data_IF_189437920703
#
_entry.id   IF_189437920703
#
_cell.length_a   1.000
_cell.length_b   1.000
_cell.length_c   1.000
_cell.angle_alpha   90.00
_cell.angle_beta   90.00
_cell.angle_gamma   90.00
#
_symmetry.space_group_name_H-M   'P 1'
#
loop_
_entity.id
_entity.type
_entity.pdbx_description
1 polymer ?
#
# COMPACT_ATOMS: atom_id res chain seq x y z
N UNK A 1 26.85 46.92 33.00
CA UNK A 1 26.73 46.49 31.64
C UNK A 1 24.75 45.72 31.45
N UNK A 2 24.61 46.74 30.58
CA UNK A 2 23.02 46.66 30.24
C UNK A 2 22.48 45.85 29.59
N UNK A 3 21.95 44.66 30.42
CA UNK A 3 21.10 43.52 30.11
C UNK A 3 20.10 43.88 28.53
N UNK A 4 20.17 44.01 27.95
CA UNK A 4 18.48 43.78 27.16
C UNK A 4 18.24 42.78 26.38
N UNK A 5 17.07 42.69 27.35
CA UNK A 5 15.62 41.94 27.06
C UNK A 5 15.41 42.02 25.21
N UNK A 6 15.71 41.28 24.60
CA UNK A 6 14.67 41.04 23.65
C UNK A 6 13.32 40.17 23.20
N UNK A 7 12.24 40.57 23.84
CA UNK A 7 10.71 40.03 23.40
C UNK A 7 10.20 39.77 21.80
N UNK A 8 10.55 38.71 21.33
CA UNK A 8 9.49 38.77 20.34
C UNK A 8 8.39 38.30 20.75
N UNK A 9 7.34 38.91 19.94
CA UNK A 9 6.06 38.56 20.18
C UNK A 9 5.83 38.88 18.76
N UNK A 10 4.58 37.60 18.64
CA UNK A 10 3.76 37.58 16.92
C UNK A 10 4.72 36.71 15.96
N UNK A 11 3.74 35.70 15.20
CA UNK A 11 2.24 35.73 14.86
C UNK A 11 2.00 34.19 14.88
N UNK A 12 0.40 34.22 15.44
CA UNK A 12 -0.62 33.22 15.10
C UNK A 12 -0.24 32.52 13.42
N UNK A 13 0.08 31.13 13.32
CA UNK A 13 0.50 30.47 12.23
C UNK A 13 -0.53 29.05 12.47
N UNK A 14 -2.28 29.74 12.39
CA UNK A 14 -2.75 28.35 12.68
C UNK A 14 -2.81 28.03 10.31
N UNK A 15 -1.64 27.28 10.14
CA UNK A 15 -1.46 26.55 8.59
C UNK A 15 -2.25 25.70 8.96
N UNK A 16 -3.03 25.56 8.48
CA UNK A 16 -4.07 24.35 7.76
C UNK A 16 -3.71 23.34 7.12
N UNK A 17 -2.70 22.56 7.69
CA UNK A 17 -2.04 21.51 6.50
C UNK A 17 -3.42 20.96 6.08
N UNK A 18 -3.85 20.83 4.82
CA UNK A 18 -4.42 20.04 3.89
C UNK A 18 -3.71 19.03 3.96
N UNK A 19 -3.16 17.84 4.43
CA UNK A 19 -3.41 16.94 4.03
C UNK A 19 -3.46 16.28 3.12
N UNK A 20 -3.27 16.83 1.56
CA UNK A 20 -3.24 16.58 0.42
C UNK A 20 -2.80 14.66 0.50
N UNK A 21 -4.39 13.48 0.26
CA UNK A 21 -4.18 12.56 0.47
C UNK A 21 -3.62 11.93 -0.71
N UNK A 22 -1.52 12.15 -0.21
CA UNK A 22 -0.93 11.15 -1.16
C UNK A 22 0.60 10.35 0.10
N UNK A 23 0.39 8.70 -0.28
CA UNK A 23 1.35 8.14 -0.25
C UNK A 23 1.56 7.32 1.29
N UNK A 24 0.65 6.54 2.00
CA UNK A 24 0.88 5.37 2.33
C UNK A 24 2.21 4.93 2.83
N UNK A 25 2.83 5.93 4.01
CA UNK A 25 4.52 5.13 4.70
C UNK A 25 3.57 5.30 5.71
N UNK A 26 3.03 4.55 6.29
CA UNK A 26 2.51 4.34 7.76
C UNK A 26 3.40 3.43 8.59
N UNK A 27 4.69 3.72 9.04
CA UNK A 27 5.27 2.49 9.65
C UNK A 27 4.50 2.67 10.98
N UNK A 28 3.66 2.28 11.05
CA UNK A 28 3.13 2.12 12.67
C UNK A 28 2.22 0.51 12.50
N UNK A 29 2.55 -0.14 13.93
CA UNK A 29 2.84 -1.43 13.70
C UNK A 29 1.40 -1.82 14.77
N UNK A 30 0.27 -2.16 14.14
CA UNK A 30 -0.90 -2.95 14.59
C UNK A 30 -1.79 -3.47 12.85
N UNK A 31 -1.95 -4.91 13.21
CA UNK A 31 -2.12 -5.76 12.08
C UNK A 31 -3.86 -4.76 11.55
N UNK A 32 -3.29 -4.56 10.33
CA UNK A 32 -4.37 -2.92 9.75
C UNK A 32 -5.41 -4.16 9.13
N UNK A 33 -6.87 -4.09 10.31
CA UNK A 33 -7.99 -4.61 9.05
C UNK A 33 -8.49 -4.02 7.81
N UNK A 34 -7.96 -4.36 6.93
CA UNK A 34 -8.63 -3.17 5.70
C UNK A 34 -8.39 -3.85 4.69
N UNK A 35 -9.04 -3.13 3.40
CA UNK A 35 -9.13 -3.45 1.66
C UNK A 35 -7.50 -3.36 1.28
N UNK A 36 -6.74 -3.48 0.65
CA UNK A 36 -5.56 -3.19 0.37
C UNK A 36 -5.68 -3.48 -1.17
N UNK A 37 -4.97 -2.50 -1.77
CA UNK A 37 -4.63 -2.91 -3.37
C UNK A 37 -2.65 -3.24 -3.23
N UNK A 38 -2.44 -3.97 -3.97
CA UNK A 38 -1.08 -4.88 -4.36
C UNK A 38 -0.76 -4.91 -5.67
N UNK A 39 0.66 -4.48 -6.21
CA UNK A 39 0.66 -4.69 -7.50
C UNK A 39 2.11 -5.32 -7.67
N UNK A 40 2.48 -5.99 -8.76
CA UNK A 40 3.58 -6.18 -9.35
C UNK A 40 3.42 -6.37 -10.89
N UNK A 41 5.13 -6.62 -11.41
CA UNK A 41 4.92 -6.28 -12.68
C UNK A 41 5.17 -8.22 -13.15
N UNK A 42 5.46 -8.46 -14.59
CA UNK A 42 5.64 -9.83 -14.76
C UNK A 42 5.88 -8.95 -16.50
N UNK A 43 6.76 -10.13 -17.36
CA UNK A 43 7.40 -9.92 -18.49
C UNK A 43 6.61 -11.24 -19.50
N UNK A 44 6.22 -11.62 -20.25
CA UNK A 44 6.01 -12.82 -21.00
C UNK A 44 6.94 -14.22 -21.04
N UNK A 45 7.95 -13.86 -19.61
CA UNK A 45 8.20 -15.37 -20.11
C UNK A 45 7.45 -16.16 -19.32
N UNK A 46 8.15 -17.62 -19.79
CA UNK A 46 7.53 -18.50 -19.36
C UNK A 46 7.16 -18.83 -17.47
N UNK A 47 6.07 -18.94 -16.69
CA UNK A 47 5.91 -18.98 -15.29
C UNK A 47 6.56 -17.26 -14.35
N UNK A 48 6.26 -16.65 -15.22
CA UNK A 48 6.72 -14.98 -14.80
C UNK A 48 5.28 -14.48 -14.01
N UNK A 49 4.36 -14.52 -14.59
CA UNK A 49 3.05 -14.39 -13.75
C UNK A 49 3.04 -14.94 -12.50
N UNK A 50 2.98 -16.83 -12.50
CA UNK A 50 2.92 -17.43 -11.53
C UNK A 50 4.14 -17.09 -10.26
N UNK A 51 5.16 -16.59 -10.81
CA UNK A 51 6.10 -16.26 -9.32
C UNK A 51 5.88 -14.53 -9.29
N UNK A 52 5.14 -13.70 -10.57
CA UNK A 52 4.38 -12.62 -9.75
C UNK A 52 3.48 -12.70 -8.78
N UNK A 53 2.13 -13.96 -9.22
CA UNK A 53 1.44 -14.06 -8.42
C UNK A 53 1.77 -14.35 -7.04
N UNK A 54 2.80 -15.13 -6.52
CA UNK A 54 3.72 -15.69 -5.15
C UNK A 54 3.88 -14.73 -4.86
N UNK A 55 4.75 -14.04 -5.32
CA UNK A 55 5.45 -12.51 -5.02
C UNK A 55 4.18 -11.47 -4.18
N UNK A 56 3.08 -11.37 -4.82
CA UNK A 56 1.62 -10.66 -4.22
C UNK A 56 1.51 -11.53 -3.10
N UNK A 57 1.31 -12.84 -2.98
CA UNK A 57 1.07 -14.10 -1.78
C UNK A 57 1.41 -13.56 -0.61
N UNK A 58 3.13 -13.54 -1.17
CA UNK A 58 3.73 -12.88 0.38
C UNK A 58 3.80 -11.88 0.81
N UNK A 59 3.32 -10.88 -0.04
CA UNK A 59 3.15 -9.28 0.17
C UNK A 59 1.95 -9.55 0.90
N UNK A 60 1.09 -9.98 0.56
CA UNK A 60 -0.42 -9.70 0.97
C UNK A 60 -0.24 -10.56 2.61
N UNK A 61 0.44 -11.33 2.99
CA UNK A 61 0.60 -12.09 3.95
C UNK A 61 1.54 -11.20 4.99
N UNK A 62 2.36 -10.30 4.36
CA UNK A 62 3.29 -9.27 5.34
C UNK A 62 2.65 -8.24 5.51
N UNK A 63 1.52 -7.40 4.70
CA UNK A 63 0.96 -6.90 4.69
C UNK A 63 -0.49 -6.64 6.12
N UNK A 64 -0.91 -8.07 6.28
CA UNK A 64 -2.30 -8.37 6.64
C UNK A 64 -1.63 -8.72 8.15
N UNK A 65 -0.94 -9.25 8.30
CA UNK A 65 -0.20 -10.20 9.35
C UNK A 65 -0.90 -11.50 9.89
N UNK A 66 -1.98 -11.54 9.29
CA UNK A 66 -3.32 -12.91 9.32
C UNK A 66 -3.53 -13.11 7.81
N UNK A 67 -4.12 -13.81 7.74
CA UNK A 67 -5.26 -14.51 6.35
C UNK A 67 -5.96 -13.53 6.02
N UNK A 68 -5.94 -13.96 4.64
CA UNK A 68 -6.54 -12.75 3.97
C UNK A 68 -7.29 -13.43 2.78
N UNK A 69 -8.85 -12.15 2.07
CA UNK A 69 -9.31 -12.95 1.23
C UNK A 69 -8.91 -11.85 -0.14
N UNK A 70 -8.83 -12.48 -1.18
CA UNK A 70 -8.48 -11.86 -2.39
C UNK A 70 -10.15 -11.70 -3.26
N UNK A 71 -10.19 -10.35 -3.13
CA UNK A 71 -11.64 -9.57 -3.89
C UNK A 71 -11.01 -9.83 -5.48
N UNK A 72 -10.45 -9.14 -5.98
CA UNK A 72 -9.98 -9.02 -7.05
C UNK A 72 -8.66 -9.21 -7.48
N UNK A 73 -8.06 -9.97 -8.93
CA UNK A 73 -7.29 -9.80 -9.69
C UNK A 73 -7.49 -9.28 -11.16
N UNK A 74 -6.59 -8.63 -11.54
CA UNK A 74 -6.57 -7.43 -12.55
C UNK A 74 -5.23 -7.86 -13.61
N UNK A 75 -5.05 -8.14 -14.77
CA UNK A 75 -3.91 -7.49 -15.41
C UNK A 75 -4.18 -6.49 -16.36
N UNK A 76 -2.75 -5.60 -16.09
CA UNK A 76 -3.10 -4.54 -17.40
C UNK A 76 -1.93 -4.35 -18.36
N UNK A 77 -1.60 -4.56 -19.41
CA UNK A 77 -0.76 -4.71 -20.22
C UNK A 77 -0.33 -3.66 -20.26
N UNK A 78 1.18 -3.72 -20.12
CA UNK A 78 1.82 -2.29 -20.31
C UNK A 78 2.78 -2.20 -22.10
N UNK A 79 2.10 -1.44 -22.40
CA UNK A 79 2.42 -1.18 -24.07
C UNK A 79 3.66 -0.34 -24.27
N UNK A 80 5.13 -0.28 -24.89
CA UNK A 80 5.74 0.41 -25.94
C UNK A 80 5.66 1.25 -26.62
N UNK A 81 5.89 2.18 -27.16
CA UNK A 81 5.49 3.30 -27.82
C UNK A 81 5.44 2.60 -29.72
N UNK A 82 5.72 1.53 -29.87
CA UNK A 82 5.37 0.52 -31.00
C UNK A 82 4.08 -0.15 -30.88
N UNK A 83 3.37 -0.43 -29.74
CA UNK A 83 1.95 -0.97 -29.36
C UNK A 83 2.83 -2.62 -29.25
N UNK A 84 3.60 -2.45 -28.35
CA UNK A 84 3.64 -4.21 -28.24
C UNK A 84 3.80 -4.32 -26.62
N UNK A 85 3.23 -5.30 -25.73
CA UNK A 85 3.19 -5.69 -24.71
C UNK A 85 4.84 -6.15 -24.35
N UNK A 86 5.23 -4.98 -23.38
CA UNK A 86 6.54 -4.93 -22.65
C UNK A 86 6.35 -6.11 -21.22
N UNK A 87 5.34 -5.89 -20.34
CA UNK A 87 5.27 -6.27 -19.29
C UNK A 87 3.75 -6.07 -19.09
N UNK A 88 3.20 -7.09 -18.23
CA UNK A 88 1.70 -6.98 -17.49
C UNK A 88 2.09 -6.79 -16.10
N UNK A 89 1.22 -5.41 -15.64
CA UNK A 89 0.83 -5.68 -14.31
C UNK A 89 0.12 -6.07 -13.48
N UNK A 90 0.19 -6.93 -13.05
CA UNK A 90 -1.08 -8.04 -11.86
C UNK A 90 -1.13 -7.22 -11.05
N UNK A 91 -2.45 -6.87 -10.31
CA UNK A 91 -3.01 -6.11 -9.36
C UNK A 91 -3.69 -6.93 -8.62
N UNK A 92 -3.56 -6.98 -7.49
CA UNK A 92 -4.35 -7.86 -6.51
C UNK A 92 -5.40 -6.96 -5.76
N UNK A 93 -6.67 -6.83 -5.47
CA UNK A 93 -7.21 -6.16 -4.18
C UNK A 93 -7.64 -7.42 -3.11
N UNK A 94 -6.92 -6.86 -2.14
CA UNK A 94 -7.32 -8.34 -0.85
C UNK A 94 -8.38 -7.49 -0.08
N UNK A 95 -8.73 -7.80 1.61
CA UNK A 95 -8.99 -7.88 2.05
C UNK A 95 -8.18 -8.72 3.43
N UNK A 96 -7.93 -7.76 4.60
CA UNK A 96 -6.90 -8.86 5.49
C UNK A 96 -7.84 -8.99 6.84
N UNK A 97 -8.35 -10.10 7.11
CA UNK A 97 -9.06 -11.00 8.28
C UNK A 97 -8.57 -10.56 9.37
N UNK A 98 -9.59 -10.53 10.53
CA UNK A 98 -9.42 -10.59 11.76
C UNK A 98 -9.20 -11.19 12.13
N UNK A 99 -8.04 -11.46 13.72
CA UNK A 99 -7.71 -12.76 14.24
C UNK A 99 -8.69 -12.90 14.87
N UNK A 100 -10.03 -12.36 15.17
CA UNK A 100 -10.84 -12.85 15.95
C UNK A 100 -11.94 -13.66 14.94
N UNK A 101 -11.86 -13.16 13.72
CA UNK A 101 -13.10 -14.50 12.92
C UNK A 101 -13.15 -15.46 12.89
N UNK A 102 -11.60 -15.69 13.50
CA UNK A 102 -11.77 -17.80 13.38
C UNK A 102 -12.64 -18.44 14.72
N UNK A 103 -12.93 -17.89 15.96
CA UNK A 103 -13.32 -18.13 16.66
C UNK A 103 -14.82 -18.18 17.02
N UNK A 104 -15.50 -18.29 15.74
CA UNK A 104 -16.76 -18.36 15.83
C UNK A 104 -17.25 -18.98 14.27
N UNK A 105 -16.62 -20.43 13.90
CA UNK A 105 -17.44 -21.21 12.40
C UNK A 105 -17.77 -22.14 13.56
N UNK A 106 -18.83 -22.61 13.62
CA UNK A 106 -20.01 -23.80 14.15
C UNK A 106 -19.36 -25.00 13.69
#
# INVERSE_FOLDING_TARGET
MRGILFTAFVLAGCASVLVDNKQGQGKDSAAASGTYSITTLYDGDTGSRERAAKWLDTEARNICASDYTLISEETVPIMNYLGEVTDSRLIWKIKCLQQTERANAP
#
